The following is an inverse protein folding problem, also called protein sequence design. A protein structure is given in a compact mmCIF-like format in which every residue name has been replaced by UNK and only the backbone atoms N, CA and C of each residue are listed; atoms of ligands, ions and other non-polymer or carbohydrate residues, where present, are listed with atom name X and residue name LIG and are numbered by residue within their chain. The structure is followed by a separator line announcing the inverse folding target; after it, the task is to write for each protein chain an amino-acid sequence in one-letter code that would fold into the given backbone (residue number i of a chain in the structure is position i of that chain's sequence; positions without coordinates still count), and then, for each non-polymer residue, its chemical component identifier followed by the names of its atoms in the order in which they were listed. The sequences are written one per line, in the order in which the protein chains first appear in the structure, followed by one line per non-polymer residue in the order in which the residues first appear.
data_IF_462007304340
#
_entry.id   IF_462007304340
#
_cell.length_a   1.000
_cell.length_b   1.000
_cell.length_c   1.000
_cell.angle_alpha   90.00
_cell.angle_beta   90.00
_cell.angle_gamma   90.00
#
_symmetry.space_group_name_H-M   'P 1'
#
loop_
_entity.id
_entity.type
_entity.pdbx_description
1 polymer ?
#
# COMPACT_ATOMS: atom_id res chain seq x y z
N UNK A 1 19.16 -20.56 19.08
CA UNK A 1 19.28 -19.94 17.80
C UNK A 1 19.49 -20.32 16.55
N UNK A 2 18.69 -21.11 15.55
CA UNK A 2 19.29 -21.77 14.80
C UNK A 2 19.21 -21.16 13.41
N UNK A 3 20.38 -21.51 12.36
CA UNK A 3 20.05 -20.62 11.00
C UNK A 3 19.35 -20.39 10.05
N UNK A 4 18.24 -21.63 10.64
CA UNK A 4 16.50 -22.06 9.71
C UNK A 4 15.78 -20.80 10.66
N UNK A 5 15.72 -20.32 11.93
CA UNK A 5 15.30 -19.91 12.43
C UNK A 5 15.57 -18.10 11.54
N UNK A 6 16.68 -17.69 11.67
CA UNK A 6 17.14 -16.59 10.83
C UNK A 6 16.30 -16.93 9.19
N UNK A 7 16.47 -17.78 8.53
CA UNK A 7 15.54 -17.43 7.59
C UNK A 7 14.17 -17.30 7.72
N UNK A 8 13.86 -17.52 8.35
CA UNK A 8 12.20 -17.88 8.77
C UNK A 8 11.86 -16.15 9.02
N UNK A 9 12.76 -15.47 9.78
CA UNK A 9 12.39 -14.31 10.40
C UNK A 9 12.90 -13.38 9.04
N UNK A 10 13.96 -13.81 8.02
CA UNK A 10 14.24 -13.33 7.24
C UNK A 10 13.18 -13.26 5.76
N UNK A 11 12.69 -14.16 5.90
CA UNK A 11 11.28 -13.88 5.09
C UNK A 11 10.04 -13.61 5.54
N UNK A 12 9.84 -13.73 6.90
CA UNK A 12 8.70 -12.57 7.50
C UNK A 12 8.93 -10.91 7.29
N UNK A 13 10.31 -10.78 7.35
CA UNK A 13 10.30 -9.65 7.20
C UNK A 13 10.05 -8.92 5.97
N UNK A 14 10.83 -9.84 4.71
CA UNK A 14 10.69 -9.51 3.51
C UNK A 14 8.99 -9.18 3.12
N UNK A 15 8.16 -10.10 3.40
CA UNK A 15 6.74 -9.94 3.23
C UNK A 15 5.82 -8.33 4.06
N UNK A 16 6.73 -8.44 5.65
CA UNK A 16 5.96 -7.33 6.49
C UNK A 16 6.58 -5.87 5.19
N UNK A 17 7.76 -5.65 4.99
CA UNK A 17 8.53 -4.59 4.71
C UNK A 17 7.81 -4.62 3.10
N UNK A 18 7.31 -5.39 2.14
CA UNK A 18 6.24 -5.16 0.89
C UNK A 18 5.05 -4.68 1.56
N UNK A 19 4.68 -4.98 2.65
CA UNK A 19 3.56 -4.82 2.95
C UNK A 19 3.22 -3.43 3.76
N UNK A 20 4.39 -2.63 4.37
CA UNK A 20 4.71 -1.24 4.79
C UNK A 20 4.67 -0.56 4.02
N UNK A 21 5.82 -1.03 3.05
CA UNK A 21 6.32 -0.08 1.62
C UNK A 21 4.13 0.30 0.87
N UNK A 22 3.86 -0.89 0.96
CA UNK A 22 2.49 -0.83 0.11
C UNK A 22 1.03 0.28 1.01
N UNK A 23 1.25 -0.22 2.15
CA UNK A 23 0.82 0.80 3.06
C UNK A 23 0.94 2.26 3.22
N UNK A 24 2.46 2.68 3.38
CA UNK A 24 2.80 4.47 3.13
C UNK A 24 2.33 4.75 1.76
N UNK A 25 2.93 3.86 0.60
CA UNK A 25 2.38 4.64 -0.43
C UNK A 25 1.14 4.86 -1.02
N UNK A 26 0.15 4.27 -0.17
CA UNK A 26 -1.49 4.30 -0.64
C UNK A 26 -1.59 5.21 0.12
N UNK A 27 -1.17 5.85 1.44
CA UNK A 27 -1.74 6.74 2.42
C UNK A 27 -1.38 7.59 1.93
N UNK A 28 0.29 8.05 1.49
CA UNK A 28 1.22 9.52 1.38
C UNK A 28 -0.01 9.65 -0.31
N UNK A 29 -0.33 8.35 -1.49
CA UNK A 29 -1.85 9.26 -2.72
C UNK A 29 -2.96 9.63 -2.22
N UNK A 30 -3.45 8.69 -0.82
CA UNK A 30 -4.31 9.72 -1.03
C UNK A 30 -4.52 11.08 0.02
N UNK A 31 -3.68 10.95 0.87
CA UNK A 31 -3.06 12.55 1.32
C UNK A 31 -3.18 13.60 0.09
N UNK A 32 -2.10 13.48 -0.64
CA UNK A 32 -1.58 14.00 -1.84
C UNK A 32 -3.33 14.57 -2.54
N UNK A 33 -4.18 13.44 -2.94
CA UNK A 33 -5.06 13.70 -3.83
C UNK A 33 -6.16 14.48 -2.87
N UNK A 34 -6.33 13.96 -1.92
CA UNK A 34 -7.06 15.10 -0.79
C UNK A 34 -6.71 16.35 -1.11
N UNK A 35 -5.31 16.61 -0.59
CA UNK A 35 -4.92 18.04 -0.53
C UNK A 35 -5.24 18.89 -1.94
N UNK A 36 -4.79 17.94 -3.04
CA UNK A 36 -4.63 18.49 -4.65
C UNK A 36 -6.54 18.96 -4.60
N UNK A 37 -7.60 18.09 -4.61
CA UNK A 37 -9.28 18.28 -4.52
C UNK A 37 -9.27 19.51 -3.76
N UNK A 38 -9.11 19.47 -2.36
CA UNK A 38 -8.96 21.24 -1.82
C UNK A 38 -8.82 22.03 -1.79
N UNK A 39 -7.18 22.13 -2.72
CA UNK A 39 -6.57 23.50 -3.11
C UNK A 39 -7.78 23.49 -4.54
N UNK A 40 -7.75 22.46 -5.87
CA UNK A 40 -8.25 23.07 -6.76
C UNK A 40 -9.86 23.45 -6.43
N UNK A 41 -10.33 23.14 -5.32
CA UNK A 41 -11.63 23.84 -5.14
C UNK A 41 -11.86 25.06 -4.31
N UNK A 42 -10.98 25.54 -3.45
CA UNK A 42 -10.30 27.10 -3.17
C UNK A 42 -10.04 27.97 -4.65
N UNK A 43 -9.39 27.62 -5.25
CA UNK A 43 -8.94 27.94 -6.79
C UNK A 43 -10.31 28.46 -7.26
N UNK A 44 -11.37 27.43 -7.85
CA UNK A 44 -12.44 27.72 -8.18
C UNK A 44 -13.43 28.71 -7.35
N UNK A 45 -13.41 28.51 -6.11
CA UNK A 45 -14.34 29.27 -4.95
C UNK A 45 -14.11 30.49 -4.98
N UNK A 46 -12.45 30.68 -5.08
CA UNK A 46 -11.86 32.34 -5.41
C UNK A 46 -12.21 32.94 -6.73
N UNK A 47 -12.34 32.25 -7.49
CA UNK A 47 -12.52 32.52 -9.29
C UNK A 47 -14.00 32.84 -9.25
N UNK A 48 -15.03 31.73 -8.34
CA UNK A 48 -15.99 32.48 -8.37
C UNK A 48 -16.48 33.72 -7.99
N UNK A 49 -15.68 34.31 -6.70
CA UNK A 49 -15.66 35.76 -6.13
C UNK A 49 -15.50 36.53 -7.28
N UNK A 50 -14.57 36.72 -7.85
CA UNK A 50 -14.61 37.38 -9.13
C UNK A 50 -15.76 37.34 -10.36
N UNK A 51 -16.35 36.61 -10.31
CA UNK A 51 -17.82 36.50 -11.09
C UNK A 51 -18.30 38.23 -10.55
N UNK A 52 -18.89 38.66 -10.80
CA UNK A 52 -19.48 39.77 -10.23
C UNK A 52 -21.30 40.09 -11.38
N UNK A 53 -21.60 40.10 -10.63
CA UNK A 53 -23.32 40.97 -11.26
C UNK A 53 -23.03 41.00 -13.16
N UNK A 54 -22.20 41.85 -12.79
CA UNK A 54 -22.12 42.74 -14.33
C UNK A 54 -22.21 41.78 -15.87
N UNK A 55 -21.32 40.49 -15.43
CA UNK A 55 -20.78 39.57 -15.88
C UNK A 55 -22.52 38.48 -16.21
N UNK A 56 -22.35 38.24 -15.58
CA UNK A 56 -23.70 37.07 -15.12
C UNK A 56 -25.03 37.96 -16.04
N UNK A 57 -25.62 38.74 -15.82
CA UNK A 57 -26.26 39.69 -16.74
C UNK A 57 -26.03 39.54 -18.38
N UNK A 58 -25.08 38.94 -18.72
CA UNK A 58 -24.23 38.84 -20.24
C UNK A 58 -24.96 37.98 -20.59
N UNK A 59 -24.82 36.52 -19.63
CA UNK A 59 -24.76 35.38 -19.67
C UNK A 59 -26.20 35.23 -19.13
N UNK A 60 -27.16 35.70 -18.87
CA UNK A 60 -28.52 35.61 -18.51
C UNK A 60 -28.25 34.39 -17.20
N UNK A 61 -27.72 34.24 -16.57
CA UNK A 61 -27.47 33.35 -15.73
C UNK A 61 -28.35 34.17 -14.46
N UNK A 62 -29.29 33.37 -13.72
CA UNK A 62 -29.52 33.71 -12.52
C UNK A 62 -28.41 34.03 -11.29
N UNK A 63 -28.47 35.68 -10.58
CA UNK A 63 -27.66 35.37 -9.32
C UNK A 63 -27.84 35.03 -8.34
N UNK A 64 -28.80 34.37 -7.86
CA UNK A 64 -29.46 33.59 -6.68
C UNK A 64 -28.75 31.94 -6.56
N UNK A 65 -28.63 31.62 -7.98
CA UNK A 65 -28.25 30.37 -8.41
C UNK A 65 -26.92 30.38 -8.36
N UNK A 66 -26.13 31.09 -8.63
CA UNK A 66 -24.61 30.88 -8.05
C UNK A 66 -24.22 31.03 -6.61
N UNK A 67 -24.99 32.12 -6.01
CA UNK A 67 -25.06 32.65 -5.04
C UNK A 67 -25.36 31.08 -3.75
N UNK A 68 -26.28 30.32 -4.49
CA UNK A 68 -26.39 28.73 -3.93
C UNK A 68 -25.21 27.94 -4.04
N UNK A 69 -24.81 27.49 -5.61
CA UNK A 69 -23.38 26.88 -5.83
C UNK A 69 -22.50 27.50 -4.93
N UNK A 70 -22.12 28.40 -4.73
CA UNK A 70 -20.97 29.18 -4.31
C UNK A 70 -21.35 28.67 -2.28
N UNK A 71 -22.08 28.70 -1.66
CA UNK A 71 -22.78 28.30 -0.67
C UNK A 71 -22.53 26.56 -0.59
N UNK A 72 -23.06 25.92 -1.54
CA UNK A 72 -22.64 24.72 -1.21
C UNK A 72 -21.44 23.96 -1.28
N UNK A 73 -20.95 24.40 -2.72
CA UNK A 73 -19.05 24.51 -2.62
C UNK A 73 -18.36 24.80 -1.56
N UNK A 74 -18.66 26.13 -0.48
CA UNK A 74 -17.88 26.17 0.48
C UNK A 74 -18.09 25.15 1.67
N UNK A 75 -19.61 24.85 2.02
CA UNK A 75 -19.83 23.41 2.54
C UNK A 75 -19.08 22.62 2.75
N UNK A 76 -18.77 21.74 1.76
CA UNK A 76 -18.63 20.87 1.28
C UNK A 76 -16.83 20.67 1.35
N UNK A 77 -16.30 22.04 0.84
CA UNK A 77 -14.80 22.26 1.45
C UNK A 77 -14.48 22.32 2.84
N UNK A 78 -15.92 22.88 3.37
CA UNK A 78 -15.41 22.74 4.91
C UNK A 78 -15.43 21.16 5.43
N UNK A 79 -16.59 20.71 4.83
CA UNK A 79 -16.44 19.16 5.62
C UNK A 79 -15.39 18.10 5.05
N UNK A 80 -14.71 18.38 3.97
CA UNK A 80 -13.55 17.80 3.39
C UNK A 80 -12.45 18.23 4.20
N UNK A 81 -11.82 19.38 4.62
CA UNK A 81 -11.36 20.02 5.46
C UNK A 81 -11.29 19.08 7.15
N UNK A 82 -12.57 18.83 7.77
CA UNK A 82 -13.00 18.61 9.02
C UNK A 82 -12.38 17.36 8.54
N UNK A 83 -12.83 16.43 7.32
CA UNK A 83 -12.27 14.72 7.34
C UNK A 83 -10.68 14.76 7.20
N UNK A 84 -10.10 15.68 6.58
CA UNK A 84 -8.42 15.61 6.19
C UNK A 84 -8.01 16.03 7.77
N UNK A 85 -8.51 17.07 9.08
CA UNK A 85 -8.00 17.04 10.05
C UNK A 85 -8.54 15.49 10.80
N UNK A 86 -9.26 14.78 10.77
CA UNK A 86 -9.57 13.99 11.17
C UNK A 86 -8.97 12.44 11.22
N UNK A 87 -8.57 12.32 9.97
CA UNK A 87 -8.23 11.39 9.30
C UNK A 87 -6.67 11.67 8.67
N UNK A 88 -6.24 11.26 9.59
CA UNK A 88 -3.99 11.86 9.78
C UNK A 88 -3.86 11.12 8.81
N UNK A 89 -4.07 10.74 7.64
CA UNK A 89 -3.13 9.73 6.72
C UNK A 89 -1.53 10.03 6.49
N UNK A 90 -1.44 11.29 6.28
CA UNK A 90 0.22 12.13 6.69
C UNK A 90 0.88 10.94 7.85
N UNK A 91 0.51 11.05 8.95
CA UNK A 91 0.72 10.32 9.98
C UNK A 91 0.85 8.96 9.89
N UNK A 92 -0.12 8.31 9.36
CA UNK A 92 -0.20 7.20 9.39
C UNK A 92 0.76 6.29 8.04
N UNK A 93 0.96 7.24 7.09
CA UNK A 93 1.76 7.20 5.88
C UNK A 93 3.56 7.38 7.10
N UNK A 94 3.84 7.86 7.55
CA UNK A 94 4.77 8.37 8.26
C UNK A 94 5.56 7.29 9.26
N UNK A 95 4.42 6.98 9.71
CA UNK A 95 4.50 5.68 10.96
C UNK A 95 4.87 4.82 9.61
N UNK A 96 4.26 4.00 8.76
CA UNK A 96 4.70 3.11 7.87
C UNK A 96 6.06 3.58 6.90
N UNK A 97 6.43 4.36 6.73
CA UNK A 97 7.78 4.92 6.35
C UNK A 97 8.73 4.39 7.75
N UNK A 98 8.58 4.89 8.62
CA UNK A 98 9.58 4.55 9.90
C UNK A 98 9.78 3.06 10.03
N UNK A 99 8.50 2.53 10.04
CA UNK A 99 8.12 0.83 9.79
C UNK A 99 9.08 0.63 8.73
N UNK A 100 9.10 1.09 7.45
CA UNK A 100 9.92 0.50 6.21
C UNK A 100 11.42 0.46 6.71
N UNK A 101 11.95 1.31 7.05
CA UNK A 101 13.25 1.72 7.65
C UNK A 101 13.94 0.77 8.43
N UNK A 102 13.33 0.90 9.44
CA UNK A 102 13.25 -0.45 10.49
C UNK A 102 13.62 -2.03 10.03
N UNK A 103 12.70 -2.40 9.23
CA UNK A 103 12.75 -3.64 8.56
C UNK A 103 13.47 -3.58 7.41
N UNK A 104 13.92 -2.36 6.97
CA UNK A 104 15.12 -2.58 5.98
C UNK A 104 16.36 -2.76 6.21
N UNK A 105 16.81 -2.32 7.74
CA UNK A 105 17.65 -2.42 8.33
C UNK A 105 18.06 -3.87 8.66
N UNK A 106 16.92 -4.12 9.23
CA UNK A 106 16.83 -5.30 10.50
C UNK A 106 17.05 -6.76 8.53
N UNK A 107 16.30 -6.48 7.54
CA UNK A 107 16.51 -7.18 6.63
C UNK A 107 18.26 -7.20 5.59
N UNK A 108 18.53 -5.73 5.99
CA UNK A 108 20.35 -5.97 5.66
C UNK A 108 21.40 -6.82 6.98
N UNK A 109 21.05 -6.78 7.74
CA UNK A 109 21.51 -7.93 8.93
C UNK A 109 20.95 -9.04 8.92
N UNK A 110 20.46 -9.76 8.46
CA UNK A 110 20.00 -10.87 8.35
C UNK A 110 20.87 -10.99 7.21
N UNK A 111 20.42 -10.37 5.64
CA UNK A 111 21.26 -10.33 4.84
C UNK A 111 22.41 -10.61 4.58
N UNK A 112 23.35 -10.15 5.59
CA UNK A 112 24.55 -9.77 6.34
C UNK A 112 25.25 -10.96 6.86
N UNK A 113 24.94 -11.58 7.48
CA UNK A 113 24.66 -13.31 8.09
C UNK A 113 24.81 -14.40 7.54
N UNK A 114 23.16 -14.52 6.51
CA UNK A 114 23.40 -15.56 5.41
C UNK A 114 24.39 -15.32 4.46
N UNK A 115 24.62 -14.39 3.68
CA UNK A 115 25.89 -14.13 2.96
C UNK A 115 27.36 -13.91 2.95
N UNK A 116 27.64 -13.89 4.76
CA UNK A 116 28.85 -14.43 5.05
C UNK A 116 29.27 -15.50 4.87
N UNK A 117 30.86 -15.41 4.03
CA UNK A 117 31.13 -16.93 3.72
C UNK A 117 32.09 -17.28 5.09
N UNK A 118 32.31 -17.09 6.01
CA UNK A 118 32.21 -17.32 7.23
C UNK A 118 31.15 -18.05 7.85
N UNK A 119 31.31 -19.30 8.88
CA UNK A 119 30.23 -19.86 9.46
C UNK A 119 29.61 -18.74 10.85
N UNK A 120 28.75 -18.63 10.95
CA UNK A 120 28.02 -17.85 11.80
C UNK A 120 28.43 -17.92 12.64
N UNK A 121 28.38 -17.17 14.15
CA UNK A 121 28.90 -17.69 15.07
C UNK A 121 27.04 -17.76 15.84
N UNK A 122 27.10 -18.96 16.53
CA UNK A 122 25.25 -18.98 17.64
C UNK A 122 25.27 -17.94 17.98
N UNK A 123 26.01 -17.08 18.45
CA UNK A 123 25.88 -15.53 19.34
C UNK A 123 25.21 -14.61 18.46
N UNK A 124 26.00 -13.93 17.25
CA UNK A 124 25.74 -13.29 16.32
C UNK A 124 23.89 -13.46 15.84
N UNK A 125 24.12 -14.76 15.31
CA UNK A 125 22.72 -15.35 14.98
C UNK A 125 21.41 -15.22 15.98
N UNK A 126 21.83 -15.13 17.56
CA UNK A 126 20.56 -14.74 18.15
C UNK A 126 20.43 -13.50 18.53
N UNK A 127 21.81 -12.52 18.43
CA UNK A 127 21.72 -10.96 18.66
C UNK A 127 20.68 -10.65 17.43
N UNK A 128 20.59 -11.12 16.48
CA UNK A 128 19.89 -10.14 15.60
C UNK A 128 18.67 -10.72 15.35
N UNK A 129 18.29 -12.00 15.85
CA UNK A 129 16.96 -12.20 16.02
C UNK A 129 16.24 -11.37 17.08
N UNK A 130 17.06 -11.54 17.99
CA UNK A 130 16.69 -10.65 18.93
C UNK A 130 15.98 -9.29 18.82
N UNK A 131 16.72 -8.49 18.12
CA UNK A 131 16.87 -7.17 17.80
C UNK A 131 15.83 -7.07 16.74
N UNK A 132 15.50 -8.48 15.61
CA UNK A 132 14.57 -8.64 14.67
C UNK A 132 12.91 -8.80 15.91
N UNK A 133 12.87 -9.26 16.53
CA UNK A 133 12.02 -9.27 17.76
C UNK A 133 11.47 -8.37 18.06
N UNK A 134 12.29 -7.25 18.84
CA UNK A 134 12.39 -5.96 19.63
C UNK A 134 11.61 -5.28 18.14
N UNK A 135 12.26 -5.18 17.33
CA UNK A 135 11.77 -4.75 15.92
C UNK A 135 10.14 -4.57 16.07
N UNK A 136 9.87 -6.26 15.66
CA UNK A 136 8.24 -6.55 15.08
C UNK A 136 7.48 -5.96 15.89
N UNK A 137 8.09 -5.56 17.82
CA UNK A 137 7.05 -4.94 18.55
C UNK A 137 6.98 -3.65 18.27
N UNK A 138 7.69 -2.68 17.78
CA UNK A 138 7.96 -1.18 17.64
C UNK A 138 6.75 -1.44 16.13
N UNK A 139 6.49 -1.85 15.82
CA UNK A 139 5.80 -1.54 14.11
C UNK A 139 4.45 -1.20 14.31
N UNK A 140 4.23 -0.64 13.34
CA UNK A 140 2.53 -0.46 13.41
C UNK A 140 1.40 -1.66 12.78
N UNK A 141 0.48 -1.86 13.68
CA UNK A 141 -0.19 -2.89 13.42
C UNK A 141 -0.67 -2.47 11.86
N UNK A 142 -0.72 -4.07 11.39
CA UNK A 142 -1.38 -4.14 10.38
C UNK A 142 -2.82 -5.06 10.55
N UNK A 143 -4.00 -4.03 9.55
CA UNK A 143 -5.47 -5.35 10.16
C UNK A 143 -5.27 -5.80 9.43
N UNK A 144 -6.01 -7.08 10.22
CA UNK A 144 -6.21 -8.65 9.36
C UNK A 144 -6.58 -8.36 8.12
N UNK A 145 -8.05 -7.73 8.02
CA UNK A 145 -8.11 -7.74 6.52
C UNK A 145 -7.97 -7.32 5.51
N UNK A 146 -6.48 -6.46 5.77
CA UNK A 146 -5.76 -5.92 4.81
C UNK A 146 -4.70 -7.29 4.69
N UNK A 147 -4.43 -7.95 5.15
CA UNK A 147 -3.28 -8.80 5.68
C UNK A 147 -3.29 -9.95 4.43
N UNK A 148 -4.24 -10.27 4.34
CA UNK A 148 -4.26 -11.20 3.50
C UNK A 148 -4.11 -10.85 1.75
N UNK A 149 -4.72 -9.90 1.53
CA UNK A 149 -4.65 -8.72 0.43
C UNK A 149 -3.24 -8.32 -0.04
N UNK A 150 -2.63 -8.18 1.17
CA UNK A 150 -0.87 -7.48 1.04
C UNK A 150 -0.19 -8.97 0.80
N UNK A 151 -0.53 -9.98 1.45
CA UNK A 151 0.03 -11.37 1.25
C UNK A 151 0.06 -11.76 -0.50
N UNK A 152 -0.97 -11.08 -0.86
CA UNK A 152 -1.40 -11.94 -2.52
C UNK A 152 0.02 -10.96 -3.56
N UNK A 153 -0.35 -9.75 -2.65
CA UNK A 153 0.13 -8.39 -3.66
C UNK A 153 1.65 -8.98 -4.10
N UNK A 154 2.45 -9.40 -2.37
CA UNK A 154 3.81 -9.61 -1.97
C UNK A 154 4.46 -10.95 -2.81
N UNK A 155 3.45 -12.50 -2.92
CA UNK A 155 3.67 -13.03 -3.39
C UNK A 155 3.64 -12.77 -5.34
N UNK A 156 2.29 -12.07 -5.80
CA UNK A 156 2.54 -11.35 -7.22
C UNK A 156 3.67 -10.53 -7.40
N UNK A 157 4.42 -9.90 -6.26
CA UNK A 157 5.17 -9.38 -7.11
C UNK A 157 6.59 -10.19 -6.84
N UNK A 158 6.75 -10.95 -5.65
CA UNK A 158 8.09 -11.60 -6.42
C UNK A 158 8.12 -12.96 -7.56
N UNK A 159 6.70 -13.43 -8.32
CA UNK A 159 6.57 -13.99 -9.12
C UNK A 159 6.79 -13.03 -10.18
N UNK A 160 7.04 -11.42 -10.36
CA UNK A 160 6.77 -10.67 -11.35
C UNK A 160 8.04 -10.45 -11.49
N UNK A 161 8.85 -10.36 -10.45
CA UNK A 161 10.03 -10.07 -10.27
C UNK A 161 10.77 -11.48 -11.14
N UNK A 162 10.98 -12.56 -10.82
CA UNK A 162 11.17 -13.65 -11.32
C UNK A 162 11.16 -13.95 -12.80
N UNK A 163 10.06 -13.52 -13.11
CA UNK A 163 9.36 -13.72 -14.73
C UNK A 163 10.30 -12.41 -15.84
N UNK A 164 10.35 -11.26 -15.01
CA UNK A 164 10.99 -10.09 -15.57
C UNK A 164 12.68 -10.39 -15.21
N UNK A 165 13.11 -11.59 -14.88
CA UNK A 165 14.77 -11.79 -15.10
C UNK A 165 15.03 -12.84 -15.87
N UNK A 166 13.59 -13.58 -16.22
CA UNK A 166 13.68 -14.89 -16.97
C UNK A 166 13.68 -14.17 -18.61
N UNK A 167 12.47 -12.94 -18.99
CA UNK A 167 12.38 -12.60 -19.72
C UNK A 167 12.44 -10.64 -20.01
N UNK A 168 13.74 -10.55 -20.41
CA UNK A 168 14.47 -9.44 -20.68
C UNK A 168 13.67 -8.55 -21.71
N UNK A 169 12.81 -7.38 -21.45
CA UNK A 169 12.07 -6.73 -22.47
C UNK A 169 11.12 -6.98 -23.11
N UNK A 170 10.30 -7.67 -21.85
CA UNK A 170 9.33 -8.23 -21.93
C UNK A 170 8.43 -7.11 -21.37
N UNK A 171 7.43 -6.13 -21.54
CA UNK A 171 6.41 -4.94 -21.30
C UNK A 171 6.05 -5.43 -19.84
N UNK A 172 5.56 -5.33 -18.86
CA UNK A 172 5.23 -5.54 -17.17
C UNK A 172 3.68 -5.60 -17.17
N UNK A 173 3.16 -5.17 -18.44
CA UNK A 173 1.42 -4.99 -18.26
C UNK A 173 1.15 -6.55 -18.94
N UNK A 174 1.62 -7.15 -20.03
CA UNK A 174 1.74 -8.54 -20.55
C UNK A 174 1.79 -9.76 -19.36
N UNK A 175 3.08 -9.56 -18.15
CA UNK A 175 3.75 -10.17 -17.23
C UNK A 175 2.47 -10.32 -16.54
N UNK A 176 1.72 -8.99 -16.03
CA UNK A 176 0.60 -8.90 -15.15
C UNK A 176 -0.58 -9.29 -15.62
N UNK A 177 -0.64 -9.61 -16.41
CA UNK A 177 -1.91 -10.34 -17.53
C UNK A 177 -1.36 -11.61 -17.45
N UNK A 178 0.20 -12.65 -17.67
CA UNK A 178 0.19 -13.78 -17.70
C UNK A 178 -0.39 -14.55 -16.36
N UNK A 179 0.38 -13.31 -15.22
CA UNK A 179 0.12 -13.79 -13.67
C UNK A 179 -1.62 -14.17 -13.55
N UNK A 180 -2.26 -13.30 -13.84
CA UNK A 180 -3.45 -13.15 -13.65
C UNK A 180 -4.06 -14.56 -14.08
N UNK A 181 -4.40 -14.74 -15.14
CA UNK A 181 -4.68 -15.96 -16.04
C UNK A 181 -4.21 -17.23 -15.17
N UNK A 182 -3.10 -17.23 -15.16
CA UNK A 182 -2.25 -18.61 -14.27
C UNK A 182 -3.39 -18.39 -12.82
N UNK A 183 -3.22 -17.91 -12.24
CA UNK A 183 -3.90 -18.00 -10.93
C UNK A 183 -5.18 -18.05 -10.95
N UNK A 184 -5.96 -17.51 -11.96
CA UNK A 184 -7.31 -17.52 -12.20
C UNK A 184 -7.37 -19.12 -12.66
N UNK A 185 -7.13 -19.82 -13.98
CA UNK A 185 -6.95 -21.41 -14.16
C UNK A 185 -6.77 -21.96 -12.92
N UNK A 186 -5.75 -21.94 -11.97
CA UNK A 186 -5.46 -22.67 -11.11
C UNK A 186 -6.28 -22.39 -10.14
N UNK A 187 -6.91 -21.32 -9.80
CA UNK A 187 -8.20 -21.63 -8.71
C UNK A 187 -9.45 -21.93 -9.18
N UNK A 188 -9.80 -22.41 -10.57
CA UNK A 188 -10.89 -23.08 -11.41
C UNK A 188 -10.29 -24.55 -10.93
N UNK A 189 -9.36 -25.16 -11.28
CA UNK A 189 -8.84 -26.27 -11.33
C UNK A 189 -9.40 -26.77 -9.64
N UNK A 190 -8.55 -26.03 -8.74
CA UNK A 190 -8.62 -26.87 -7.60
C UNK A 190 -10.02 -26.93 -7.12
N UNK A 191 -11.16 -25.93 -7.43
CA UNK A 191 -12.26 -26.12 -7.23
C UNK A 191 -12.73 -27.49 -7.94
N UNK A 192 -12.21 -27.71 -8.99
CA UNK A 192 -13.05 -28.93 -10.05
C UNK A 192 -12.46 -30.49 -8.78
N UNK A 193 -11.17 -30.55 -8.86
CA UNK A 193 -10.28 -31.17 -8.21
C UNK A 193 -10.89 -31.39 -5.93
N UNK A 194 -11.42 -30.62 -5.60
CA UNK A 194 -12.01 -30.91 -4.45
C UNK A 194 -13.82 -31.23 -4.47
N UNK A 195 -14.13 -30.99 -5.78
CA UNK A 195 -15.40 -31.58 -6.03
C UNK A 195 -15.85 -32.61 -6.00
N UNK A 196 -14.31 -33.05 -6.71
CA UNK A 196 -14.16 -34.82 -7.49
C UNK A 196 -13.58 -35.73 -6.08
N UNK A 197 -13.47 -34.99 -5.29
CA UNK A 197 -12.79 -35.79 -4.03
C UNK A 197 -14.04 -35.79 -2.82
N UNK A 198 -15.01 -34.92 -3.19
CA UNK A 198 -16.47 -35.63 -2.04
C UNK A 198 -17.07 -36.29 -2.87
N UNK A 199 -17.18 -36.67 -4.10
CA UNK A 199 -18.08 -37.55 -4.45
C UNK A 199 -17.34 -38.83 -4.70
N UNK A 200 -16.32 -38.96 -4.19
CA UNK A 200 -15.81 -40.69 -4.54
C UNK A 200 -15.80 -41.18 -2.93
N UNK A 201 -16.39 -40.15 -1.75
CA UNK A 201 -16.18 -40.14 -0.42
C UNK A 201 -17.99 -40.47 0.42
N UNK A 202 -18.60 -40.13 -1.21
CA UNK A 202 -20.17 -40.79 -0.48
C UNK A 202 -20.71 -42.37 -1.41
#
# INVERSE_FOLDING_TARGET
MSLDELKHHYRVIDMMLTAHCKLRDSNSRKAILIDLILLGSSIVLCAMVFFDSGILIQFKIDPQVVRLIIGICSGVVFFISLIILRMDWKGQAQKHAEATALLSRCKGECRRILKSEEKPTKENVSKVCEECLWTFKMLPAIPENKFLKLKILHKRKIQISKMVDNNPGCPLWVLRAKIFCIGFLNACRSKKDSETKNDENE
#
